data_IF_729502798542
#
_entry.id   IF_729502798542
#
_cell.length_a   1.000
_cell.length_b   1.000
_cell.length_c   1.000
_cell.angle_alpha   90.00
_cell.angle_beta   90.00
_cell.angle_gamma   90.00
#
_symmetry.space_group_name_H-M   'P 1'
#
loop_
_entity.id
_entity.type
_entity.pdbx_description
1 polymer ?
#
# COMPACT_ATOMS: atom_id res chain seq x y z
N UNK A 1 9.81 -10.25 33.61
CA UNK A 1 9.18 -9.45 32.38
C UNK A 1 9.19 -8.34 31.80
N UNK A 2 9.44 -6.84 32.63
CA UNK A 2 10.10 -5.71 31.81
C UNK A 2 11.75 -5.91 31.00
N UNK A 3 12.53 -6.73 32.04
CA UNK A 3 13.48 -6.61 31.46
C UNK A 3 13.77 -7.82 30.35
N UNK A 4 12.57 -8.76 30.64
CA UNK A 4 12.70 -9.76 29.44
C UNK A 4 11.93 -9.18 28.47
N UNK A 5 10.77 -8.60 28.11
CA UNK A 5 10.33 -7.48 27.12
C UNK A 5 11.28 -6.89 26.44
N UNK A 6 12.36 -5.75 27.58
CA UNK A 6 13.34 -4.74 26.87
C UNK A 6 14.47 -5.70 26.04
N UNK A 7 14.72 -6.89 26.65
CA UNK A 7 15.61 -7.80 26.05
C UNK A 7 15.35 -8.36 24.43
N UNK A 8 13.78 -8.87 24.30
CA UNK A 8 12.97 -8.79 22.88
C UNK A 8 13.13 -7.98 22.07
N UNK A 9 12.43 -6.59 22.52
CA UNK A 9 12.60 -5.49 21.56
C UNK A 9 13.65 -4.69 21.18
N UNK A 10 14.94 -5.69 21.82
CA UNK A 10 16.60 -5.32 22.00
C UNK A 10 16.95 -6.07 20.13
N UNK A 11 16.53 -7.03 20.00
CA UNK A 11 16.65 -7.78 18.75
C UNK A 11 16.17 -7.18 17.63
N UNK A 12 17.59 -6.52 17.47
CA UNK A 12 17.08 -5.49 16.28
C UNK A 12 16.48 -5.70 15.18
N UNK A 13 15.99 -6.58 14.81
CA UNK A 13 15.08 -7.48 13.45
C UNK A 13 13.85 -7.13 13.79
N UNK A 14 13.36 -6.89 15.11
CA UNK A 14 12.19 -6.98 15.46
C UNK A 14 11.92 -5.27 15.81
N UNK A 15 12.51 -4.64 16.07
CA UNK A 15 12.19 -3.18 15.90
C UNK A 15 12.10 -2.40 14.39
N UNK A 16 13.53 -2.59 13.97
CA UNK A 16 13.24 -2.16 12.17
C UNK A 16 11.88 -3.25 11.15
N UNK A 17 11.75 -4.02 11.67
CA UNK A 17 10.02 -4.18 11.34
C UNK A 17 9.07 -3.20 12.28
N UNK A 18 9.13 -3.13 13.37
CA UNK A 18 7.95 -2.79 13.79
C UNK A 18 7.32 -1.36 13.17
N UNK A 19 8.90 -0.67 12.66
CA UNK A 19 9.10 0.64 12.37
C UNK A 19 8.51 0.65 11.32
N UNK A 20 8.99 -0.59 10.37
CA UNK A 20 8.61 -0.45 9.02
C UNK A 20 7.06 -0.72 8.45
N UNK A 21 6.33 -1.35 9.50
CA UNK A 21 5.16 -1.47 9.10
C UNK A 21 4.29 -0.38 9.54
N UNK A 22 4.51 0.13 11.11
CA UNK A 22 3.75 1.39 10.94
C UNK A 22 4.55 2.80 10.51
N UNK A 23 5.16 2.90 9.50
CA UNK A 23 5.57 3.92 8.72
C UNK A 23 4.56 3.20 7.35
N UNK A 24 4.10 2.10 6.98
CA UNK A 24 4.01 1.35 5.41
C UNK A 24 2.34 1.75 5.85
N UNK A 25 2.12 1.69 6.97
CA UNK A 25 0.38 1.76 7.21
C UNK A 25 0.01 3.64 7.44
N UNK A 26 1.05 3.56 7.93
CA UNK A 26 0.50 5.41 7.73
C UNK A 26 1.13 6.16 6.63
N UNK A 27 2.14 5.70 5.54
CA UNK A 27 1.89 5.93 4.60
C UNK A 27 0.46 5.47 3.21
N UNK A 28 0.83 4.50 4.09
CA UNK A 28 -0.80 4.19 3.18
C UNK A 28 -2.09 4.70 3.32
N UNK A 29 -2.35 5.43 4.54
CA UNK A 29 -3.39 6.14 5.14
C UNK A 29 -3.17 7.86 4.02
N UNK A 30 -1.95 8.30 4.29
CA UNK A 30 -1.54 9.52 2.89
C UNK A 30 -1.98 9.63 2.12
N UNK A 31 -1.77 8.50 1.13
CA UNK A 31 -1.91 7.77 -0.37
C UNK A 31 -3.62 7.77 -0.30
N UNK A 32 -3.70 7.08 0.40
CA UNK A 32 -5.66 7.15 0.72
C UNK A 32 -6.25 8.23 0.76
N UNK A 33 -5.90 8.90 1.68
CA UNK A 33 -6.24 10.86 1.29
C UNK A 33 -6.20 11.52 0.56
N UNK A 34 -5.14 11.92 -0.25
CA UNK A 34 -4.63 12.48 -0.91
C UNK A 34 -5.53 11.85 -2.39
N UNK A 35 -5.80 10.44 -2.57
CA UNK A 35 -6.42 9.99 -3.49
C UNK A 35 -7.94 10.43 -3.23
N UNK A 36 -8.47 9.56 -2.27
CA UNK A 36 -10.10 9.73 -2.06
C UNK A 36 -10.34 11.52 -1.98
N UNK A 37 -9.55 12.32 -1.35
CA UNK A 37 -9.89 13.35 -0.62
C UNK A 37 -9.32 14.92 -1.69
N UNK A 38 -8.23 14.73 -2.03
CA UNK A 38 -8.21 15.02 -3.03
C UNK A 38 -8.20 15.35 -4.62
N UNK A 39 -7.93 14.22 -5.10
CA UNK A 39 -7.69 13.88 -6.57
C UNK A 39 -9.01 13.40 -7.45
N UNK A 40 -9.83 12.18 -6.08
CA UNK A 40 -11.19 12.30 -6.95
C UNK A 40 -12.15 13.09 -7.12
N UNK A 41 -12.30 14.28 -6.30
CA UNK A 41 -13.22 15.14 -6.13
C UNK A 41 -12.63 16.28 -7.35
N UNK A 42 -11.01 16.75 -7.93
CA UNK A 42 -11.00 16.89 -8.89
C UNK A 42 -11.08 15.94 -10.09
N UNK A 43 -11.08 14.91 -10.31
CA UNK A 43 -11.63 14.08 -11.08
C UNK A 43 -12.79 13.69 -11.38
N UNK A 44 -13.72 14.03 -10.20
CA UNK A 44 -14.93 14.14 -10.55
C UNK A 44 -15.41 15.27 -10.77
N UNK A 45 -15.17 16.59 -10.94
CA UNK A 45 -15.53 17.96 -11.41
C UNK A 45 -14.91 17.79 -12.82
N UNK A 46 -13.83 17.22 -13.76
CA UNK A 46 -13.32 16.94 -15.24
C UNK A 46 -14.13 16.39 -15.77
N UNK A 47 -14.22 15.28 -15.01
CA UNK A 47 -14.67 14.05 -15.71
C UNK A 47 -16.30 13.60 -15.35
N UNK A 48 -16.92 14.67 -14.80
CA UNK A 48 -18.32 14.41 -14.34
C UNK A 48 -18.99 13.04 -13.16
N UNK A 49 -17.94 12.49 -12.84
CA UNK A 49 -17.83 11.60 -11.90
C UNK A 49 -17.25 10.38 -12.29
N UNK A 50 -16.10 9.70 -11.63
CA UNK A 50 -16.00 8.29 -12.04
C UNK A 50 -16.72 7.04 -11.10
N UNK A 51 -18.09 7.53 -10.83
CA UNK A 51 -18.73 6.27 -10.30
C UNK A 51 -19.66 5.42 -11.14
N UNK A 52 -19.76 4.77 -11.15
CA UNK A 52 -20.23 3.13 -11.48
C UNK A 52 -21.23 2.82 -10.97
N UNK A 53 -21.13 2.74 -9.83
CA UNK A 53 -21.96 2.17 -8.75
C UNK A 53 -23.23 1.85 -8.73
N UNK A 54 -23.57 2.99 -10.08
CA UNK A 54 -25.43 3.05 -9.72
C UNK A 54 -25.53 1.66 -10.83
N UNK A 55 -24.53 1.12 -11.70
CA UNK A 55 -24.92 0.26 -12.45
C UNK A 55 -24.67 -1.42 -11.25
N UNK A 56 -25.79 -2.03 -11.51
CA UNK A 56 -26.21 -3.27 -10.43
C UNK A 56 -27.51 -3.78 -11.14
N UNK A 57 -27.24 -5.36 -11.16
CA UNK A 57 -27.95 -5.97 -11.34
C UNK A 57 -29.30 -6.32 -9.83
N UNK A 58 -29.97 -6.01 -9.81
CA UNK A 58 -30.97 -6.65 -8.60
C UNK A 58 -31.64 -8.15 -8.96
N UNK A 59 -30.93 -9.53 -7.94
CA UNK A 59 -31.07 -10.77 -8.25
C UNK A 59 -32.71 -11.38 -7.32
N UNK A 60 -32.86 -10.70 -6.02
CA UNK A 60 -33.51 -10.77 -5.56
C UNK A 60 -34.65 -9.38 -5.12
N UNK A 61 -35.38 -9.65 -4.04
CA UNK A 61 -36.89 -9.03 -3.71
C UNK A 61 -35.91 -7.96 -2.70
N UNK A 62 -36.80 -6.55 -3.08
CA UNK A 62 -36.33 -6.27 -2.34
C UNK A 62 -37.10 -6.50 -1.17
N UNK A 63 -36.96 -5.47 -0.09
CA UNK A 63 -37.72 -5.49 1.59
C UNK A 63 -39.18 -4.63 1.31
N UNK A 64 -40.06 -5.34 1.74
CA UNK A 64 -41.20 -4.42 1.71
C UNK A 64 -41.25 -3.12 2.88
N UNK A 65 -39.96 -3.26 3.58
CA UNK A 65 -39.83 -1.80 4.76
C UNK A 65 -39.07 -1.01 4.19
N UNK A 66 -38.28 -1.64 2.68
CA UNK A 66 -37.18 -0.61 2.29
C UNK A 66 -37.52 0.96 1.57
N UNK A 67 -37.46 1.93 2.67
CA UNK A 67 -38.12 3.41 2.03
C UNK A 67 -37.00 4.02 1.52
N UNK A 68 -35.63 3.11 0.66
CA UNK A 68 -34.21 4.22 0.56
C UNK A 68 -34.74 4.25 -0.56
N UNK A 69 -33.69 5.06 -1.95
CA UNK A 69 -33.76 5.06 -3.09
C UNK A 69 -33.03 3.66 -3.76
N UNK A 70 -34.08 2.98 -4.97
CA UNK A 70 -34.13 2.03 -5.35
C UNK A 70 -32.66 2.49 -6.35
N UNK A 71 -32.02 3.33 -6.30
CA UNK A 71 -30.63 3.48 -7.15
C UNK A 71 -29.04 3.38 -6.36
N UNK A 72 -29.56 3.61 -4.91
CA UNK A 72 -28.39 3.40 -4.30
C UNK A 72 -27.69 1.67 -4.05
N UNK A 73 -26.47 1.59 -4.55
CA UNK A 73 -26.16 -0.15 -4.44
C UNK A 73 -25.78 -0.11 -3.33
N UNK A 74 -25.28 0.72 -2.25
CA UNK A 74 -24.84 0.59 -1.19
C UNK A 74 -25.83 0.53 -0.23
N UNK A 75 -27.05 1.54 -0.18
CA UNK A 75 -27.96 1.32 0.53
C UNK A 75 -29.22 0.22 0.81
N UNK A 76 -29.08 -0.87 -0.32
CA UNK A 76 -30.05 -2.08 -1.22
C UNK A 76 -28.70 -2.87 -0.96
N UNK A 77 -27.49 -2.84 -0.86
CA UNK A 77 -26.76 -3.78 -0.37
C UNK A 77 -26.84 -4.34 1.34
N UNK A 78 -26.89 -3.31 2.04
CA UNK A 78 -26.87 -3.41 3.46
C UNK A 78 -28.52 -3.52 3.49
N UNK A 79 -29.49 -3.96 2.91
CA UNK A 79 -30.58 -3.81 3.23
C UNK A 79 -31.01 -5.83 2.95
N UNK A 80 -29.59 -6.06 2.76
CA UNK A 80 -29.79 -7.85 2.38
C UNK A 80 -30.14 -8.07 1.32
N UNK A 81 -30.72 -7.23 0.34
CA UNK A 81 -30.61 -7.20 -1.51
C UNK A 81 -29.64 -8.47 -1.77
N UNK A 82 -29.67 -9.75 -2.43
CA UNK A 82 -28.95 -9.55 -3.51
C UNK A 82 -28.79 -9.02 -4.76
N UNK A 83 -27.61 -8.30 -4.63
CA UNK A 83 -27.00 -7.59 -5.97
C UNK A 83 -25.53 -7.90 -6.62
N UNK A 84 -25.89 -8.00 -7.63
CA UNK A 84 -24.79 -7.81 -8.80
C UNK A 84 -24.05 -6.60 -9.28
N UNK A 85 -23.65 -5.69 -8.53
CA UNK A 85 -22.79 -4.39 -8.86
C UNK A 85 -21.61 -4.18 -9.49
N UNK A 86 -21.44 -5.11 -10.49
CA UNK A 86 -20.49 -4.94 -11.63
C UNK A 86 -20.14 -3.63 -11.77
N UNK A 87 -20.66 -2.39 -11.69
CA UNK A 87 -20.63 -1.04 -11.55
C UNK A 87 -19.70 -0.79 -10.22
N UNK A 88 -20.22 -1.54 -9.23
CA UNK A 88 -19.38 -0.89 -8.31
C UNK A 88 -17.64 -1.31 -8.19
N UNK A 89 -18.15 -2.65 -8.68
CA UNK A 89 -16.34 -3.46 -9.55
C UNK A 89 -15.53 -2.47 -10.19
N UNK A 90 -15.81 -1.90 -11.24
CA UNK A 90 -15.64 -1.29 -12.25
C UNK A 90 -15.10 0.29 -11.77
N UNK A 91 -15.62 0.65 -11.18
CA UNK A 91 -15.23 1.86 -10.13
C UNK A 91 -14.25 1.57 -8.95
N UNK A 92 -14.33 0.41 -8.58
CA UNK A 92 -13.23 -0.08 -7.72
C UNK A 92 -11.61 -0.11 -8.71
N UNK A 93 -11.88 -0.71 -9.80
CA UNK A 93 -10.92 -1.27 -10.39
C UNK A 93 -10.38 -0.12 -11.02
N UNK A 94 -10.90 1.13 -11.44
CA UNK A 94 -10.67 2.60 -12.02
C UNK A 94 -9.78 3.49 -11.20
N UNK A 95 -10.60 3.21 -9.22
CA UNK A 95 -9.89 3.85 -8.50
C UNK A 95 -8.11 3.40 -7.97
N UNK A 96 -8.50 2.14 -8.71
CA UNK A 96 -6.75 1.70 -8.01
C UNK A 96 -5.84 1.71 -9.05
N UNK A 97 -6.95 1.46 -10.46
CA UNK A 97 -5.57 2.07 -11.73
C UNK A 97 -5.08 3.48 -11.17
N UNK A 98 -6.15 4.40 -10.74
CA UNK A 98 -6.02 5.82 -10.62
C UNK A 98 -4.61 5.93 -9.34
N UNK A 99 -5.21 5.25 -7.98
CA UNK A 99 -4.11 4.77 -7.02
C UNK A 99 -2.82 4.79 -7.53
N UNK A 100 -2.73 3.73 -8.32
CA UNK A 100 -1.51 3.27 -8.78
C UNK A 100 -0.61 3.76 -9.71
N UNK A 101 -1.15 4.70 -10.06
CA UNK A 101 -0.95 5.89 -11.10
C UNK A 101 -0.17 6.72 -10.66
N UNK A 102 -0.43 7.38 -9.13
CA UNK A 102 -0.70 8.35 -8.52
C UNK A 102 0.66 7.73 -7.46
N UNK A 103 0.93 6.70 -6.88
CA UNK A 103 1.81 5.94 -6.22
C UNK A 103 3.15 5.52 -7.06
N UNK A 104 2.66 5.34 -8.26
CA UNK A 104 3.95 5.79 -9.84
C UNK A 104 4.71 7.57 -9.66
N UNK A 105 3.75 8.21 -10.11
CA UNK A 105 4.22 9.30 -10.15
C UNK A 105 4.78 10.15 -8.65
N UNK A 106 5.05 9.75 -7.78
CA UNK A 106 5.01 10.21 -6.61
C UNK A 106 6.67 9.62 -6.11
N UNK A 107 6.69 8.06 -6.79
CA UNK A 107 7.78 7.47 -6.09
C UNK A 107 8.91 7.99 -7.47
N UNK A 108 8.10 8.06 -8.37
CA UNK A 108 9.06 9.04 -9.94
C UNK A 108 9.87 9.89 -9.46
N UNK A 109 8.85 11.02 -8.74
CA UNK A 109 9.36 12.25 -8.48
C UNK A 109 10.34 12.21 -7.24
N UNK A 110 10.17 11.30 -6.17
CA UNK A 110 11.34 11.07 -5.12
C UNK A 110 12.43 11.01 -5.90
N UNK A 111 12.44 9.87 -6.70
CA UNK A 111 13.45 8.80 -7.50
C UNK A 111 13.93 10.29 -8.02
N UNK A 112 13.32 10.90 -8.99
CA UNK A 112 14.28 12.17 -9.65
C UNK A 112 14.76 13.22 -8.62
N UNK A 113 14.19 13.71 -7.40
CA UNK A 113 14.74 14.77 -6.68
C UNK A 113 15.42 14.49 -5.79
N UNK A 114 15.70 12.98 -5.24
CA UNK A 114 16.72 12.48 -4.75
C UNK A 114 18.50 12.33 -5.49
N UNK A 115 18.81 12.38 -5.70
CA UNK A 115 19.82 11.76 -6.38
C UNK A 115 19.54 10.25 -6.12
N UNK A 116 20.17 9.30 -6.85
CA UNK A 116 20.13 7.90 -6.43
C UNK A 116 21.17 8.27 -5.16
N UNK A 117 20.60 7.54 -3.82
CA UNK A 117 21.44 7.06 -2.66
C UNK A 117 22.99 6.83 -3.47
N UNK A 118 23.89 6.92 -3.53
CA UNK A 118 25.11 6.30 -3.32
C UNK A 118 24.64 5.50 -2.04
N UNK A 119 24.19 4.17 -2.10
CA UNK A 119 23.53 3.59 -1.31
C UNK A 119 25.11 3.27 -0.41
N UNK A 120 24.70 3.39 0.81
CA UNK A 120 25.48 2.94 1.57
C UNK A 120 25.83 1.39 1.27
N UNK A 121 26.26 0.74 0.88
CA UNK A 121 26.03 -0.46 0.26
C UNK A 121 25.88 -1.13 1.96
N UNK A 122 24.53 -2.12 1.60
CA UNK A 122 24.14 -2.62 2.64
C UNK A 122 25.54 -3.04 3.41
N UNK A 123 25.48 -2.59 4.65
CA UNK A 123 26.43 -2.79 5.42
C UNK A 123 27.21 -4.59 5.17
N UNK A 124 28.10 -4.77 4.92
CA UNK A 124 28.15 -6.09 4.19
C UNK A 124 28.26 -6.61 5.19
N UNK A 125 27.62 -7.79 5.68
CA UNK A 125 27.18 -8.48 6.93
C UNK A 125 28.62 -9.02 7.42
N UNK A 126 29.13 -8.68 8.75
CA UNK A 126 30.47 -8.76 8.88
C UNK A 126 31.28 -9.90 8.66
N UNK A 127 30.73 -11.11 8.74
CA UNK A 127 30.76 -12.50 7.74
C UNK A 127 31.41 -12.15 6.06
N UNK A 128 30.62 -11.99 5.79
CA UNK A 128 31.17 -11.14 3.87
C UNK A 128 32.34 -9.96 4.06
N UNK A 129 32.41 -9.57 5.37
CA UNK A 129 34.17 -8.70 4.83
C UNK A 129 34.99 -9.39 5.68
N UNK A 130 34.36 -10.14 7.07
CA UNK A 130 35.68 -11.05 7.85
C UNK A 130 35.80 -12.27 6.42
N UNK A 131 35.37 -12.73 5.27
CA UNK A 131 35.57 -13.53 4.33
C UNK A 131 36.26 -13.13 3.30
N UNK A 132 35.98 -12.10 2.95
CA UNK A 132 37.22 -11.47 2.02
C UNK A 132 38.88 -11.11 2.86
N UNK A 133 38.60 -10.61 3.88
CA UNK A 133 39.72 -10.10 4.75
C UNK A 133 40.88 -11.56 4.62
N UNK A 134 39.94 -12.68 5.44
CA UNK A 134 40.62 -14.29 5.47
C UNK A 134 41.28 -14.21 3.82
N UNK A 135 40.29 -14.18 2.31
CA UNK A 135 40.60 -14.48 1.09
C UNK A 135 41.80 -13.90 0.79
N UNK A 136 41.89 -12.61 1.14
CA UNK A 136 43.01 -11.80 1.10
C UNK A 136 44.16 -11.86 0.93
N UNK A 137 44.02 -12.52 2.77
CA UNK A 137 45.13 -13.53 3.39
C UNK A 137 45.78 -14.55 2.62
N UNK A 138 44.95 -15.20 2.45
CA UNK A 138 45.28 -16.57 1.83
C UNK A 138 45.69 -16.27 0.66
N UNK A 139 45.33 -15.29 -0.21
CA UNK A 139 46.01 -15.03 -1.81
C UNK A 139 47.14 -14.77 -1.29
N UNK A 140 47.68 -14.07 -0.37
CA UNK A 140 48.93 -13.04 0.09
C UNK A 140 49.49 -13.98 0.54
N UNK A 141 48.85 -15.43 0.93
CA UNK A 141 50.00 -16.58 1.56
C UNK A 141 50.95 -16.76 0.24
N UNK A 142 52.38 -16.85 0.50
CA UNK A 142 53.50 -17.59 -0.39
C UNK A 142 52.73 -19.46 -0.23
N UNK A 143 52.64 -19.74 -1.86
CA UNK A 143 52.58 -21.32 -1.66
C UNK A 143 53.61 -22.00 -0.94
N UNK A 144 53.67 -23.22 -0.13
CA UNK A 144 54.99 -23.49 0.19
C UNK A 144 54.85 -25.11 -0.76
#
# INVERSE_FOLDING_TARGET
MFKEFKTFIARGNVLDLAVAVIIGAAFGRIVTSLTEDVIMPVIGKIFGGLDFSGYFLRMGPVPANYAGSLSDYAALKKAGVPLLGYGAFITQAANFIIVAFIIFLIVRAVNKLLPKPTAAAPAEPADVTLLREIRDELKARPKV
#
